data_IF_834350623947
#
_entry.id   IF_834350623947
#
_cell.length_a   1.000
_cell.length_b   1.000
_cell.length_c   1.000
_cell.angle_alpha   90.00
_cell.angle_beta   90.00
_cell.angle_gamma   90.00
#
_symmetry.space_group_name_H-M   'P 1'
#
loop_
_entity.id
_entity.type
_entity.pdbx_description
1 polymer ?
#
# COMPACT_ATOMS: atom_id res chain seq x y z
N UNK A 1 -26.27 -69.33 -63.58
CA UNK A 1 -25.79 -67.91 -63.68
C UNK A 1 -26.49 -67.84 -61.99
N UNK A 2 -25.58 -67.85 -61.04
CA UNK A 2 -25.31 -67.74 -59.82
C UNK A 2 -24.98 -66.44 -59.29
N UNK A 3 -25.58 -65.77 -58.48
CA UNK A 3 -25.43 -64.52 -58.21
C UNK A 3 -24.78 -64.65 -56.91
N UNK A 4 -23.87 -64.03 -56.22
CA UNK A 4 -23.40 -64.13 -55.31
C UNK A 4 -23.32 -62.56 -54.51
N UNK A 5 -23.68 -62.36 -53.00
CA UNK A 5 -23.81 -61.30 -52.66
C UNK A 5 -23.11 -60.69 -52.03
N UNK A 6 -22.79 -59.61 -52.13
CA UNK A 6 -21.58 -58.60 -51.34
C UNK A 6 -21.73 -58.04 -50.37
N UNK A 7 -20.69 -58.61 -49.28
CA UNK A 7 -21.26 -58.19 -47.81
C UNK A 7 -20.22 -57.06 -47.88
N UNK A 8 -20.84 -55.80 -47.57
CA UNK A 8 -19.82 -54.66 -47.04
C UNK A 8 -19.82 -54.47 -45.89
N UNK A 9 -18.74 -54.68 -45.52
CA UNK A 9 -18.10 -54.60 -43.95
C UNK A 9 -17.87 -53.22 -43.73
N UNK A 10 -18.93 -52.63 -42.70
CA UNK A 10 -18.74 -50.94 -41.69
C UNK A 10 -17.64 -51.11 -41.11
N UNK A 11 -16.55 -50.58 -41.55
CA UNK A 11 -15.54 -50.64 -39.89
C UNK A 11 -15.95 -48.97 -39.20
N UNK A 12 -16.41 -49.22 -38.39
CA UNK A 12 -16.77 -47.90 -37.50
C UNK A 12 -15.35 -47.65 -36.84
N UNK A 13 -14.62 -46.50 -37.16
CA UNK A 13 -13.84 -45.97 -36.91
C UNK A 13 -14.28 -44.93 -35.67
N UNK A 14 -14.07 -45.73 -34.11
CA UNK A 14 -14.27 -44.48 -32.80
C UNK A 14 -13.26 -43.73 -32.37
N UNK A 15 -13.60 -42.18 -33.14
CA UNK A 15 -12.67 -41.56 -32.61
C UNK A 15 -12.75 -41.11 -31.12
N UNK A 16 -11.73 -41.70 -29.56
CA UNK A 16 -12.03 -40.73 -28.83
C UNK A 16 -11.19 -39.57 -28.85
N UNK A 17 -12.45 -38.49 -28.17
CA UNK A 17 -11.67 -37.18 -28.22
C UNK A 17 -11.27 -37.02 -26.94
N UNK A 18 -9.91 -36.50 -26.85
CA UNK A 18 -9.15 -36.36 -25.44
C UNK A 18 -9.85 -35.33 -25.16
N UNK A 19 -10.35 -36.01 -23.45
CA UNK A 19 -10.91 -35.41 -22.41
C UNK A 19 -9.96 -34.18 -22.04
N UNK A 20 -9.63 -32.65 -22.42
CA UNK A 20 -9.00 -31.68 -21.75
C UNK A 20 -8.87 -31.82 -20.22
N UNK A 21 -8.30 -32.20 -19.25
CA UNK A 21 -8.18 -32.33 -18.26
C UNK A 21 -8.36 -30.21 -17.51
N UNK A 22 -9.09 -29.86 -17.59
CA UNK A 22 -9.39 -28.27 -17.01
C UNK A 22 -8.61 -28.29 -15.30
N UNK A 23 -7.45 -27.72 -15.76
CA UNK A 23 -6.37 -27.31 -14.66
C UNK A 23 -7.38 -26.72 -13.76
N UNK A 24 -7.24 -27.34 -12.67
CA UNK A 24 -8.07 -26.10 -11.41
C UNK A 24 -7.21 -25.25 -10.91
N UNK A 25 -7.74 -24.14 -11.53
CA UNK A 25 -7.49 -23.04 -10.96
C UNK A 25 -7.61 -22.84 -9.64
N UNK A 26 -5.71 -22.89 -9.13
CA UNK A 26 -5.48 -22.36 -7.69
C UNK A 26 -6.80 -21.20 -7.45
N UNK A 27 -6.99 -21.38 -6.31
CA UNK A 27 -7.94 -20.46 -5.43
C UNK A 27 -7.19 -19.09 -5.30
N UNK A 28 -7.20 -18.06 -6.11
CA UNK A 28 -6.21 -16.78 -5.51
C UNK A 28 -6.27 -16.99 -3.97
N UNK A 29 -5.15 -16.70 -3.31
CA UNK A 29 -4.76 -16.30 -1.81
C UNK A 29 -5.58 -15.04 -1.47
N UNK A 30 -6.64 -15.45 -0.61
CA UNK A 30 -7.49 -14.47 0.14
C UNK A 30 -6.44 -13.71 1.25
N UNK A 31 -6.59 -12.85 0.96
CA UNK A 31 -5.56 -11.56 1.55
C UNK A 31 -4.42 -11.12 1.69
N UNK A 32 -3.52 -10.18 1.64
CA UNK A 32 -2.32 -9.85 1.53
C UNK A 32 -1.31 -9.84 2.33
N UNK A 33 -1.08 -11.22 2.64
CA UNK A 33 -0.46 -12.57 3.40
C UNK A 33 1.23 -12.33 3.07
N UNK A 34 1.80 -11.93 1.87
CA UNK A 34 3.07 -11.66 1.42
C UNK A 34 3.76 -10.87 2.33
N UNK A 35 5.23 -11.05 2.30
CA UNK A 35 6.02 -10.17 2.93
C UNK A 35 6.08 -8.81 2.64
N UNK A 36 5.87 -8.39 1.45
CA UNK A 36 5.85 -6.74 0.77
C UNK A 36 4.80 -6.19 1.61
N UNK A 37 3.16 -6.86 1.52
CA UNK A 37 2.56 -6.32 1.94
C UNK A 37 2.54 -6.09 3.92
N UNK A 38 3.58 -6.64 4.04
CA UNK A 38 4.03 -6.47 5.85
C UNK A 38 5.06 -5.26 5.79
N UNK A 39 5.74 -4.53 5.51
CA UNK A 39 6.99 -4.10 5.11
C UNK A 39 6.28 -2.65 5.92
N UNK A 40 5.23 -2.59 6.20
CA UNK A 40 5.01 -1.14 6.66
C UNK A 40 4.11 -1.42 8.10
N UNK A 41 3.45 -2.48 8.48
CA UNK A 41 2.91 -3.46 9.73
C UNK A 41 4.46 -2.30 10.85
N UNK A 42 4.99 -2.16 11.16
CA UNK A 42 5.60 -1.45 12.34
C UNK A 42 4.72 -0.06 12.53
N UNK A 43 3.70 0.24 11.52
CA UNK A 43 3.30 1.47 12.09
C UNK A 43 2.03 1.44 12.58
N UNK A 44 1.45 0.04 12.29
CA UNK A 44 0.32 -0.33 13.29
C UNK A 44 0.35 0.11 15.01
N UNK A 45 -1.29 0.89 14.74
CA UNK A 45 -1.52 0.76 16.55
C UNK A 45 -1.70 2.31 16.71
N UNK A 46 -1.32 2.58 17.70
CA UNK A 46 -2.03 3.97 18.36
C UNK A 46 -0.90 4.65 18.82
N UNK A 47 -0.92 5.83 18.72
CA UNK A 47 0.21 6.42 18.26
C UNK A 47 -0.04 8.17 19.56
N UNK A 48 0.69 8.18 20.21
CA UNK A 48 1.19 9.52 20.60
C UNK A 48 1.85 10.51 19.96
N UNK A 49 1.73 11.42 19.29
CA UNK A 49 2.50 12.49 18.29
C UNK A 49 3.61 13.29 19.00
N UNK A 50 4.63 13.64 18.63
CA UNK A 50 5.41 14.88 18.63
C UNK A 50 6.08 15.62 17.76
N UNK A 51 5.93 16.81 17.91
CA UNK A 51 7.37 17.57 17.09
C UNK A 51 7.84 18.34 18.09
N UNK A 52 9.34 18.31 18.14
CA UNK A 52 10.39 18.70 18.79
C UNK A 52 9.85 19.07 20.01
N UNK A 53 9.17 17.61 20.77
CA UNK A 53 9.11 17.65 21.84
C UNK A 53 7.98 18.31 22.52
N UNK A 54 6.94 18.39 21.29
CA UNK A 54 5.59 19.26 21.78
C UNK A 54 4.41 18.49 21.16
N UNK A 55 3.74 17.93 22.33
CA UNK A 55 2.53 17.09 21.75
C UNK A 55 1.73 17.91 20.62
N UNK A 56 1.80 16.99 19.71
CA UNK A 56 1.40 17.64 17.82
C UNK A 56 0.12 17.22 17.31
N UNK A 57 -0.65 15.46 18.27
CA UNK A 57 -1.54 15.21 17.90
C UNK A 57 -1.62 13.14 18.24
N UNK A 58 -2.71 12.54 17.77
CA UNK A 58 -2.86 11.41 18.02
C UNK A 58 -3.12 10.65 16.61
N UNK A 59 -2.60 9.49 16.60
CA UNK A 59 -2.95 8.90 14.86
C UNK A 59 -2.75 7.71 15.25
N UNK A 60 -4.20 6.96 14.64
CA UNK A 60 -4.52 5.44 14.77
C UNK A 60 -4.90 5.02 13.40
N UNK A 61 -3.51 4.08 13.29
CA UNK A 61 -3.55 2.93 12.09
C UNK A 61 -4.17 0.97 12.64
N UNK A 62 -5.32 1.20 11.65
CA UNK A 62 -5.41 -0.21 11.80
C UNK A 62 -5.05 -0.74 9.96
N UNK A 63 -5.42 -2.04 10.42
CA UNK A 63 -5.03 -3.32 9.71
C UNK A 63 -6.71 -3.66 8.46
N UNK A 64 -6.65 -3.42 7.30
CA UNK A 64 -8.62 -3.23 6.57
C UNK A 64 -8.28 -4.41 5.50
N UNK A 65 -9.62 -4.50 4.81
CA UNK A 65 -9.17 -5.86 3.79
C UNK A 65 -8.49 -6.69 3.71
N UNK A 66 -8.81 -7.33 4.69
CA UNK A 66 -7.89 -8.84 4.65
C UNK A 66 -6.25 -8.43 4.86
N UNK A 67 -5.81 -7.15 5.34
CA UNK A 67 -4.82 -7.05 5.70
C UNK A 67 -3.97 -6.20 4.61
N UNK A 68 -4.49 -6.36 3.53
CA UNK A 68 -4.30 -5.52 2.26
C UNK A 68 -4.22 -3.90 1.70
N UNK A 69 -4.98 -2.96 3.14
CA UNK A 69 -4.82 -1.79 3.63
C UNK A 69 -4.54 -1.22 4.74
N UNK A 70 -3.62 -0.77 5.23
CA UNK A 70 -3.60 0.36 6.35
C UNK A 70 -4.20 1.68 6.28
N UNK A 71 -5.23 1.60 7.26
CA UNK A 71 -6.10 2.87 7.09
C UNK A 71 -5.77 3.57 8.35
N UNK A 72 -5.20 5.07 8.07
CA UNK A 72 -4.54 6.07 9.46
C UNK A 72 -5.91 6.98 9.58
N UNK A 73 -5.70 7.35 10.85
CA UNK A 73 -7.00 8.32 11.29
C UNK A 73 -6.13 9.34 12.34
N UNK A 74 -5.80 10.25 11.50
CA UNK A 74 -4.89 11.64 12.53
C UNK A 74 -5.99 12.73 12.95
N UNK A 75 -5.53 12.98 13.97
CA UNK A 75 -6.22 14.09 14.84
C UNK A 75 -5.14 15.08 15.35
N UNK A 76 -5.04 16.07 15.32
CA UNK A 76 -3.91 17.01 15.64
C UNK A 76 -4.47 17.92 17.19
N UNK A 77 -3.89 18.46 17.70
CA UNK A 77 -4.03 19.15 19.44
C UNK A 77 -4.42 20.18 18.41
N UNK A 78 -4.32 20.96 17.13
CA UNK A 78 -4.79 21.81 16.98
C UNK A 78 -5.99 22.05 15.90
N UNK A 79 -6.88 21.02 16.32
CA UNK A 79 -7.96 20.57 15.24
C UNK A 79 -7.87 20.07 13.65
N UNK A 80 -6.90 20.36 13.33
CA UNK A 80 -6.66 19.26 11.59
C UNK A 80 -6.62 18.38 11.63
N UNK A 81 -7.36 17.28 11.04
CA UNK A 81 -8.08 15.97 11.29
C UNK A 81 -7.55 15.49 9.54
N UNK A 82 -7.02 14.30 9.48
CA UNK A 82 -7.00 13.28 8.52
C UNK A 82 -7.31 12.26 8.03
N UNK A 83 -7.56 11.86 6.85
CA UNK A 83 -7.00 10.06 6.69
C UNK A 83 -6.07 9.83 5.57
N UNK A 84 -5.79 8.64 5.59
CA UNK A 84 -4.90 8.04 4.76
C UNK A 84 -5.19 6.77 4.61
N UNK A 85 -5.48 5.96 3.04
CA UNK A 85 -5.16 4.43 2.90
C UNK A 85 -4.01 4.40 2.33
N UNK A 86 -3.39 3.22 2.73
CA UNK A 86 -1.74 2.90 2.48
C UNK A 86 -1.82 1.39 1.81
N UNK A 87 -1.33 1.27 1.01
CA UNK A 87 -1.61 -0.43 0.15
C UNK A 87 -0.35 -0.28 -0.44
N UNK A 88 0.37 -1.78 -0.66
CA UNK A 88 0.82 -2.33 -1.72
C UNK A 88 0.37 -2.77 -2.93
N UNK A 89 0.63 -2.37 -4.01
CA UNK A 89 0.91 -2.76 -4.84
C UNK A 89 1.37 -3.78 -6.07
N UNK A 90 0.70 -4.89 -5.80
CA UNK A 90 1.78 -6.09 -6.65
C UNK A 90 1.90 -6.12 -8.07
N UNK A 91 1.14 -5.59 -8.79
CA UNK A 91 1.56 -5.14 -10.00
C UNK A 91 2.38 -4.27 -10.40
N UNK A 92 2.46 -2.68 -9.91
CA UNK A 92 2.69 -1.95 -9.56
C UNK A 92 4.83 -2.36 -8.60
N UNK A 93 4.89 -3.07 -7.60
CA UNK A 93 6.06 -3.46 -6.91
C UNK A 93 5.98 -2.48 -5.91
N UNK A 94 5.55 -1.75 -5.70
CA UNK A 94 5.28 -0.74 -4.59
C UNK A 94 4.02 -0.18 -3.67
N UNK A 95 4.42 0.42 -2.64
CA UNK A 95 3.97 0.95 -1.59
C UNK A 95 2.96 2.50 -2.67
N UNK A 96 1.45 2.83 -2.34
CA UNK A 96 1.05 3.70 -2.22
C UNK A 96 0.41 4.36 -1.29
N UNK A 97 -0.19 5.95 -0.98
CA UNK A 97 -0.34 6.60 -0.21
C UNK A 97 -1.67 7.09 -0.68
N UNK A 98 -2.96 7.58 -0.15
CA UNK A 98 -3.83 8.95 -0.64
C UNK A 98 -4.37 9.31 0.90
N UNK A 99 -3.57 10.72 1.32
CA UNK A 99 -4.16 11.36 2.06
C UNK A 99 -5.22 12.25 1.65
N UNK A 100 -6.14 12.50 2.74
CA UNK A 100 -6.89 13.71 2.78
C UNK A 100 -7.36 14.26 4.02
N UNK A 101 -7.41 15.51 4.35
CA UNK A 101 -7.82 16.17 5.34
C UNK A 101 -8.70 17.13 5.36
N UNK A 102 -9.16 17.37 6.52
CA UNK A 102 -10.68 18.29 6.84
C UNK A 102 -10.63 19.16 6.44
N UNK A 103 -9.86 19.58 5.56
CA UNK A 103 -9.43 21.33 4.89
C UNK A 103 -9.94 20.79 2.99
N UNK A 104 -9.89 19.34 2.84
CA UNK A 104 -10.25 19.12 1.53
C UNK A 104 -8.90 18.66 0.67
N UNK A 105 -8.22 19.03 1.09
CA UNK A 105 -6.62 19.05 0.63
C UNK A 105 -5.85 17.49 0.73
N UNK A 106 -5.65 16.71 -0.84
CA UNK A 106 -4.89 15.32 -1.04
C UNK A 106 -3.81 15.42 -1.71
N UNK A 107 -3.63 14.40 -1.09
CA UNK A 107 -1.89 14.00 -1.40
C UNK A 107 -1.80 12.53 -2.03
N UNK A 108 -1.16 12.77 -3.23
CA UNK A 108 -0.56 11.06 -3.44
C UNK A 108 0.51 10.90 -3.81
N UNK A 109 1.04 9.94 -3.01
CA UNK A 109 2.39 9.25 -3.10
C UNK A 109 2.37 7.82 -3.24
N UNK A 110 4.02 7.28 -4.17
CA UNK A 110 4.25 6.38 -4.04
C UNK A 110 5.49 5.61 -3.76
N UNK A 111 5.90 4.57 -3.70
CA UNK A 111 7.56 4.09 -3.36
C UNK A 111 7.80 2.99 -2.45
N UNK A 112 8.81 2.59 -1.99
CA UNK A 112 9.66 1.82 -1.82
C UNK A 112 10.11 1.38 -0.10
N UNK A 113 10.03 0.06 0.59
CA UNK A 113 10.30 0.11 1.59
C UNK A 113 11.67 -0.32 1.35
N UNK A 114 12.67 0.10 1.98
CA UNK A 114 14.37 -0.66 2.05
C UNK A 114 15.06 0.32 3.27
N UNK A 115 16.12 -0.87 3.70
CA UNK A 115 16.56 -0.32 4.80
C UNK A 115 16.11 0.31 6.52
N UNK A 116 14.54 -0.26 6.32
CA UNK A 116 13.68 -0.39 7.84
C UNK A 116 12.95 1.07 7.68
N UNK A 117 13.00 1.77 6.50
CA UNK A 117 11.89 2.64 6.15
C UNK A 117 11.24 2.63 4.79
N UNK A 118 9.61 3.22 4.98
CA UNK A 118 9.04 3.65 4.01
C UNK A 118 9.53 4.56 3.41
N UNK A 119 9.76 5.35 1.97
CA UNK A 119 9.96 6.29 1.27
C UNK A 119 8.63 6.40 0.04
N UNK A 120 8.05 7.41 0.07
CA UNK A 120 7.02 7.70 -0.47
C UNK A 120 7.23 9.20 -1.27
N UNK A 121 7.08 8.84 -2.26
CA UNK A 121 7.25 10.50 -3.12
C UNK A 121 6.00 10.89 -4.12
N UNK A 122 5.68 12.19 -4.55
CA UNK A 122 4.52 12.51 -5.22
C UNK A 122 4.74 13.87 -5.58
N UNK A 123 3.43 14.48 -5.87
CA UNK A 123 3.81 16.01 -6.09
C UNK A 123 1.92 16.57 -5.20
N UNK A 124 2.53 18.32 -5.12
CA UNK A 124 0.94 18.30 -4.91
C UNK A 124 1.26 19.58 -5.56
N UNK A 125 -0.04 20.56 -5.42
CA UNK A 125 -0.30 22.52 -5.98
C UNK A 125 0.70 23.21 -5.21
N UNK A 126 1.80 23.30 -5.62
CA UNK A 126 2.30 24.31 -4.59
C UNK A 126 2.57 26.10 -4.76
N UNK A 127 3.07 27.11 -4.33
CA UNK A 127 3.00 28.71 -4.74
C UNK A 127 2.46 28.77 -6.25
N UNK A 128 1.27 29.44 -6.72
CA UNK A 128 0.83 29.49 -8.43
C UNK A 128 0.56 28.43 -8.60
N UNK A 129 -0.51 27.62 -7.93
CA UNK A 129 -0.58 26.50 -8.46
C UNK A 129 0.33 25.23 -9.38
N UNK A 130 1.80 25.62 -9.19
CA UNK A 130 2.89 24.86 -9.68
C UNK A 130 3.36 23.37 -9.19
N UNK A 131 3.53 22.45 -9.82
CA UNK A 131 3.87 21.08 -9.51
C UNK A 131 4.72 21.59 -7.99
N UNK A 132 5.20 20.71 -6.72
CA UNK A 132 5.92 21.07 -5.80
C UNK A 132 6.23 18.88 -5.65
N UNK A 133 7.70 19.15 -5.79
CA UNK A 133 7.86 17.60 -5.17
C UNK A 133 7.44 17.34 -3.53
N UNK A 134 6.96 16.51 -3.44
CA UNK A 134 6.85 16.12 -2.18
C UNK A 134 7.34 14.50 -1.75
N UNK A 135 8.70 14.59 -0.54
CA UNK A 135 9.05 13.25 -0.15
C UNK A 135 7.94 12.81 1.28
N UNK A 136 7.85 11.93 1.58
CA UNK A 136 7.34 11.08 3.14
C UNK A 136 8.38 10.31 3.66
N UNK A 137 8.96 9.89 3.86
CA UNK A 137 9.60 8.74 4.85
C UNK A 137 9.15 8.32 6.49
N UNK A 138 9.02 7.20 6.40
CA UNK A 138 8.71 6.65 7.65
C UNK A 138 9.48 5.78 8.08
N UNK A 139 10.34 6.19 9.11
CA UNK A 139 11.74 5.44 9.77
C UNK A 139 10.99 4.34 11.13
N UNK A 140 11.42 3.37 10.63
CA UNK A 140 10.93 2.26 12.19
C UNK A 140 11.91 2.34 13.31
N UNK A 141 12.05 2.84 13.80
CA UNK A 141 13.66 3.03 14.91
C UNK A 141 13.43 1.58 16.09
N UNK A 142 14.55 1.40 16.42
CA UNK A 142 15.24 0.61 17.37
C UNK A 142 14.24 0.49 18.69
N UNK A 143 13.61 1.25 18.86
CA UNK A 143 13.07 1.70 20.48
C UNK A 143 11.56 1.14 19.94
N UNK A 144 10.74 0.59 18.85
CA UNK A 144 9.53 0.77 18.70
C UNK A 144 8.90 1.91 18.24
N UNK A 145 9.32 2.69 18.31
CA UNK A 145 9.08 4.11 17.79
C UNK A 145 8.34 5.13 16.48
N UNK A 146 7.98 5.42 15.84
CA UNK A 146 7.98 5.30 14.20
C UNK A 146 8.50 6.98 14.15
N UNK A 147 9.36 7.69 13.59
CA UNK A 147 9.53 8.59 12.67
C UNK A 147 8.68 9.14 11.72
N UNK A 148 8.18 10.01 11.18
CA UNK A 148 7.60 10.76 10.35
C UNK A 148 8.52 11.76 9.67
N UNK A 149 8.83 11.73 8.10
CA UNK A 149 9.51 13.13 7.61
C UNK A 149 9.10 13.11 6.51
N UNK A 150 7.76 14.14 6.80
CA UNK A 150 7.45 15.16 5.27
C UNK A 150 7.84 16.29 4.84
N UNK A 151 9.06 16.23 3.75
CA UNK A 151 9.71 16.84 3.01
C UNK A 151 8.97 17.58 1.81
N UNK A 152 9.01 18.97 1.61
CA UNK A 152 8.98 20.00 0.05
C UNK A 152 10.47 19.98 -0.53
N UNK A 153 10.03 20.07 -2.20
CA UNK A 153 11.44 20.73 -2.49
C UNK A 153 11.28 21.64 -3.47
N UNK A 154 11.62 22.78 -3.53
CA UNK A 154 11.37 24.25 -4.19
C UNK A 154 11.77 24.24 -5.48
N UNK A 155 13.27 23.16 -5.67
CA UNK A 155 14.36 22.84 -6.88
C UNK A 155 14.05 21.87 -7.86
N UNK A 156 13.16 21.64 -7.77
CA UNK A 156 12.63 19.92 -8.80
C UNK A 156 13.27 18.44 -7.97
N UNK A 157 13.48 18.46 -6.25
CA UNK A 157 14.03 17.72 -5.53
C UNK A 157 15.36 17.82 -5.75
N UNK A 158 15.65 19.10 -5.98
CA UNK A 158 17.44 18.69 -5.72
C UNK A 158 17.60 18.84 -3.75
N UNK A 159 17.14 20.30 -3.38
CA UNK A 159 17.39 19.91 -2.22
C UNK A 159 15.86 20.16 -1.63
N UNK A 160 15.85 19.60 -0.14
CA UNK A 160 14.31 19.59 0.90
C UNK A 160 14.75 20.06 1.98
N UNK A 161 12.86 20.79 2.36
CA UNK A 161 12.41 21.35 3.57
C UNK A 161 12.00 20.32 4.31
N UNK A 162 12.04 20.23 5.71
CA UNK A 162 11.36 19.63 6.39
C UNK A 162 9.84 20.59 6.21
N UNK A 163 8.50 19.93 6.33
CA UNK A 163 7.25 20.20 7.05
C UNK A 163 6.90 20.01 7.52
N UNK A 164 6.91 18.77 8.13
CA UNK A 164 6.31 17.94 9.43
C UNK A 164 7.76 16.42 9.51
N UNK A 165 8.31 16.92 10.85
CA UNK A 165 9.18 16.02 11.24
C UNK A 165 8.83 15.70 12.66
N UNK A 166 7.93 14.17 12.79
CA UNK A 166 7.46 14.08 14.45
C UNK A 166 8.19 13.07 14.63
N UNK A 167 8.14 12.29 16.09
CA UNK A 167 8.32 11.30 16.62
C UNK A 167 6.94 10.68 17.16
N UNK A 168 6.39 9.45 16.51
CA UNK A 168 5.69 8.39 17.69
C UNK A 168 5.70 7.67 18.16
N UNK A 169 5.12 7.38 19.31
CA UNK A 169 5.24 6.51 20.45
C UNK A 169 3.91 5.92 20.64
N UNK A 170 4.35 4.47 20.70
CA UNK A 170 2.96 3.85 21.10
C UNK A 170 2.07 4.50 22.72
N UNK A 171 0.28 5.10 22.77
CA UNK A 171 -0.04 5.62 23.36
C UNK A 171 -0.27 4.45 24.66
N UNK A 172 -0.05 5.36 25.70
CA UNK A 172 0.07 4.96 26.82
C UNK A 172 1.76 4.12 27.65
N UNK A 173 2.79 4.58 26.37
CA UNK A 173 4.29 4.63 26.88
C UNK A 173 4.31 5.48 27.94
N UNK A 174 5.29 4.78 29.04
CA UNK A 174 5.69 5.55 30.27
C UNK A 174 6.94 5.83 29.77
N UNK A 175 7.69 6.53 29.86
CA UNK A 175 9.50 6.96 29.63
C UNK A 175 9.40 6.63 30.81
#
# INVERSE_FOLDING_TARGET
MHLVPRWVVFAGFSILAPVAARAQGATPPTGCTAAEHRQFDFWLGRWDVTVSGQAAGTNEITLEEDGCVLHEHWVGSKGGTGQSFNWYDRAAGRWHQVWVDNQGTGLQLSGTYADSKLTLTGSAPGPGGTPQPQRLTFFRNTDGSVRQLWETSSDGGTTWQAVFDDDARAAGAVD
#
